data_IF_572623674236
#
_entry.id   IF_572623674236
#
_cell.length_a   1.000
_cell.length_b   1.000
_cell.length_c   1.000
_cell.angle_alpha   90.00
_cell.angle_beta   90.00
_cell.angle_gamma   90.00
#
_symmetry.space_group_name_H-M   'P 1'
#
loop_
_entity.id
_entity.type
_entity.pdbx_description
1 polymer ?
#
# COMPACT_ATOMS: atom_id res chain seq x y z
N UNK A 1 18.11 2.47 25.96
CA UNK A 1 18.31 1.53 24.85
C UNK A 1 18.42 2.25 23.48
N UNK A 2 19.72 1.78 22.68
CA UNK A 2 20.03 2.59 21.39
C UNK A 2 19.50 1.83 20.05
N UNK A 3 19.01 2.50 18.74
CA UNK A 3 18.96 1.36 18.16
C UNK A 3 19.69 2.30 17.12
N UNK A 4 20.91 0.94 16.52
CA UNK A 4 21.71 0.90 15.47
C UNK A 4 21.08 1.09 14.03
N UNK A 5 20.88 1.60 13.11
CA UNK A 5 20.51 0.93 11.85
C UNK A 5 21.66 0.53 11.12
N UNK A 6 21.64 -1.09 11.10
CA UNK A 6 22.89 -1.63 10.12
C UNK A 6 22.15 -2.05 9.19
N UNK A 7 22.82 -1.55 7.42
CA UNK A 7 21.96 -1.69 5.91
C UNK A 7 23.15 -3.32 5.86
N UNK A 8 22.20 -4.32 5.33
CA UNK A 8 22.43 -5.50 5.00
C UNK A 8 22.50 -5.34 3.27
N UNK A 9 22.92 -6.06 2.70
CA UNK A 9 22.80 -5.82 1.16
C UNK A 9 23.30 -7.49 0.66
N UNK A 10 22.67 -7.79 -0.23
CA UNK A 10 22.11 -9.09 -0.38
C UNK A 10 22.45 -9.30 -1.88
N UNK A 11 23.24 -10.79 -2.43
CA UNK A 11 23.61 -11.11 -4.23
C UNK A 11 22.06 -11.24 -4.44
N UNK A 12 22.41 -11.74 -5.83
CA UNK A 12 21.69 -11.92 -6.41
C UNK A 12 20.68 -13.45 -6.14
N UNK A 13 21.13 -14.37 -5.99
CA UNK A 13 20.63 -15.19 -4.84
C UNK A 13 19.77 -14.96 -3.58
N UNK A 14 20.27 -14.04 -3.00
CA UNK A 14 19.27 -13.36 -1.75
C UNK A 14 20.32 -13.70 -0.51
N UNK A 15 21.59 -14.00 -0.96
CA UNK A 15 22.31 -14.27 0.22
C UNK A 15 23.50 -13.11 0.72
N UNK A 16 23.46 -12.83 1.88
CA UNK A 16 24.16 -11.67 2.44
C UNK A 16 25.66 -11.70 1.95
N UNK A 17 25.80 -10.22 0.93
CA UNK A 17 27.11 -10.57 1.04
C UNK A 17 28.29 -10.43 2.17
N UNK A 18 28.34 -9.98 3.32
CA UNK A 18 28.65 -9.62 3.94
C UNK A 18 28.23 -9.44 5.77
N UNK A 19 28.48 -10.38 6.55
CA UNK A 19 28.11 -10.09 7.79
C UNK A 19 29.01 -9.07 8.73
N UNK A 20 27.89 -8.56 9.38
CA UNK A 20 28.52 -7.35 10.15
C UNK A 20 29.10 -7.54 11.87
N UNK A 21 30.25 -7.07 12.46
CA UNK A 21 31.17 -7.82 12.98
C UNK A 21 30.53 -7.39 14.80
N UNK A 22 30.12 -8.18 15.70
CA UNK A 22 29.07 -8.38 16.19
C UNK A 22 29.89 -8.50 17.84
N UNK A 23 29.19 -7.90 18.85
CA UNK A 23 30.20 -7.36 19.94
C UNK A 23 30.24 -9.19 20.52
N UNK A 24 31.40 -8.97 20.77
CA UNK A 24 31.74 -10.65 22.09
C UNK A 24 30.75 -10.42 23.29
N UNK A 25 30.45 -12.01 23.49
CA UNK A 25 29.41 -12.00 24.61
C UNK A 25 28.05 -10.98 24.83
N UNK A 26 27.61 -11.13 23.42
CA UNK A 26 26.52 -10.33 23.09
C UNK A 26 24.97 -11.10 22.66
N UNK A 27 23.91 -10.78 23.17
CA UNK A 27 23.08 -11.76 22.90
C UNK A 27 22.30 -10.38 21.97
N UNK A 28 22.16 -10.73 20.67
CA UNK A 28 21.46 -9.65 19.46
C UNK A 28 20.46 -10.45 18.92
N UNK A 29 19.51 -9.54 18.61
CA UNK A 29 17.89 -10.42 17.99
C UNK A 29 17.74 -9.08 16.90
N UNK A 30 17.37 -9.51 15.58
CA UNK A 30 17.37 -8.76 14.44
C UNK A 30 15.99 -9.62 13.95
N UNK A 31 15.08 -8.19 13.78
CA UNK A 31 13.08 -8.47 13.81
C UNK A 31 13.85 -7.63 11.81
N UNK A 32 13.58 -8.33 10.87
CA UNK A 32 13.44 -8.29 9.49
C UNK A 32 12.30 -7.59 9.17
N UNK A 33 11.91 -6.78 8.63
CA UNK A 33 10.48 -6.15 7.68
C UNK A 33 10.90 -6.64 6.21
N UNK A 34 10.08 -7.87 5.60
CA UNK A 34 10.34 -7.54 4.60
C UNK A 34 8.89 -7.28 3.69
N UNK A 35 9.24 -6.48 2.71
CA UNK A 35 8.13 -6.09 2.02
C UNK A 35 8.43 -6.69 1.24
N UNK A 36 6.77 -7.62 1.40
CA UNK A 36 6.77 -8.45 -0.13
C UNK A 36 6.77 -7.67 -1.76
N UNK A 37 7.92 -7.82 -2.26
CA UNK A 37 8.20 -7.71 -3.85
C UNK A 37 7.59 -8.25 -4.62
N UNK A 38 6.46 -9.58 -3.78
CA UNK A 38 5.57 -9.62 -5.21
C UNK A 38 4.54 -8.23 -5.33
N UNK A 39 4.97 -8.02 -6.77
CA UNK A 39 3.17 -7.20 -7.29
C UNK A 39 2.65 -7.96 -7.17
N UNK A 40 1.53 -7.59 -5.84
CA UNK A 40 0.18 -7.60 -5.82
C UNK A 40 -0.07 -7.14 -7.12
N UNK A 41 -0.24 -8.41 -8.33
CA UNK A 41 -0.96 -8.03 -9.62
C UNK A 41 -2.16 -7.10 -9.58
N UNK A 42 -1.96 -5.72 -9.65
CA UNK A 42 -2.73 -4.93 -9.58
C UNK A 42 -4.16 -5.62 -10.18
N UNK A 43 -5.13 -6.58 -9.17
CA UNK A 43 -6.31 -7.16 -8.86
C UNK A 43 -7.16 -6.29 -10.00
N UNK A 44 -7.55 -6.23 -11.04
CA UNK A 44 -8.13 -5.11 -12.10
C UNK A 44 -9.37 -6.07 -11.02
N UNK A 45 -9.84 -4.91 -10.55
CA UNK A 45 -10.90 -4.34 -9.43
C UNK A 45 -12.11 -4.29 -10.54
N UNK A 46 -11.94 -5.20 -11.85
CA UNK A 46 -12.97 -5.32 -12.66
C UNK A 46 -14.74 -5.66 -11.49
N UNK A 47 -15.41 -5.00 -11.99
CA UNK A 47 -17.07 -4.61 -11.34
C UNK A 47 -17.22 -5.95 -11.71
N UNK A 48 -18.15 -7.28 -11.26
CA UNK A 48 -18.46 -8.28 -11.11
C UNK A 48 -19.70 -8.08 -12.90
N UNK A 49 -19.07 -9.27 -13.72
CA UNK A 49 -19.92 -9.38 -15.07
C UNK A 49 -21.42 -8.51 -14.71
N UNK A 50 -22.26 -9.33 -13.42
CA UNK A 50 -23.29 -8.50 -13.09
C UNK A 50 -23.57 -6.93 -13.24
N UNK A 51 -22.05 -6.28 -12.58
CA UNK A 51 -22.52 -4.81 -11.97
C UNK A 51 -22.40 -4.07 -13.65
N UNK A 52 -21.13 -4.50 -14.35
CA UNK A 52 -20.83 -4.18 -15.94
C UNK A 52 -22.19 -3.78 -16.89
N UNK A 53 -23.30 -5.04 -16.32
CA UNK A 53 -24.30 -4.70 -17.48
C UNK A 53 -25.53 -3.99 -16.51
N UNK A 54 -25.38 -3.94 -15.07
CA UNK A 54 -26.51 -3.22 -14.28
C UNK A 54 -26.25 -1.14 -15.09
N UNK A 55 -25.07 -0.71 -15.13
CA UNK A 55 -24.97 0.83 -15.93
C UNK A 55 -25.34 0.74 -16.94
N UNK A 56 -26.15 1.29 -17.49
CA UNK A 56 -26.32 1.80 -18.92
C UNK A 56 -26.21 3.32 -18.54
N UNK A 57 -25.60 4.31 -19.37
CA UNK A 57 -25.34 5.33 -19.73
C UNK A 57 -26.25 5.76 -20.96
N UNK A 58 -27.48 5.62 -20.56
CA UNK A 58 -28.41 6.10 -21.94
C UNK A 58 -27.75 7.60 -22.68
N UNK A 59 -27.60 8.51 -22.11
CA UNK A 59 -26.78 9.45 -23.20
C UNK A 59 -25.70 10.37 -22.76
N UNK A 60 -25.25 11.54 -23.59
CA UNK A 60 -24.17 11.80 -23.28
C UNK A 60 -24.22 12.52 -21.52
N UNK A 61 -22.49 12.62 -21.04
CA UNK A 61 -22.00 12.93 -19.54
C UNK A 61 -21.87 14.91 -20.16
N UNK A 62 -22.99 15.50 -20.19
CA UNK A 62 -22.79 16.51 -20.10
C UNK A 62 -22.36 17.72 -18.76
N UNK A 63 -22.19 16.37 -17.65
CA UNK A 63 -21.94 17.35 -16.48
C UNK A 63 -21.84 16.15 -15.37
N UNK A 64 -21.00 16.76 -14.66
CA UNK A 64 -20.83 15.49 -13.13
C UNK A 64 -22.29 15.02 -12.58
N UNK A 65 -22.53 13.94 -12.84
CA UNK A 65 -23.77 13.40 -12.08
C UNK A 65 -23.56 13.61 -10.44
N UNK A 66 -22.52 14.80 -9.98
CA UNK A 66 -21.63 14.48 -8.28
C UNK A 66 -22.00 16.06 -8.16
N UNK A 67 -22.45 16.38 -7.21
CA UNK A 67 -22.26 17.68 -7.16
C UNK A 67 -21.19 18.06 -6.31
N UNK A 68 -20.88 19.22 -6.24
CA UNK A 68 -19.12 19.85 -5.91
C UNK A 68 -18.99 19.49 -4.15
N UNK A 69 -19.89 19.43 -3.54
CA UNK A 69 -20.27 18.96 -1.91
C UNK A 69 -19.45 17.51 -2.17
N UNK A 70 -20.24 16.57 -2.86
CA UNK A 70 -20.09 15.36 -2.76
C UNK A 70 -19.01 14.62 -3.83
N UNK A 71 -18.23 15.85 -4.11
CA UNK A 71 -16.96 15.01 -5.13
C UNK A 71 -15.95 15.52 -4.15
N UNK A 72 -16.10 17.01 -3.14
CA UNK A 72 -14.75 17.50 -2.08
C UNK A 72 -14.84 16.25 -0.86
N UNK A 73 -16.25 15.68 -0.91
CA UNK A 73 -16.25 14.61 0.36
C UNK A 73 -15.32 13.30 -0.36
N UNK A 74 -15.73 13.25 -1.18
CA UNK A 74 -14.56 12.15 -1.62
C UNK A 74 -13.32 11.96 -2.05
N UNK A 75 -12.72 13.43 -2.26
CA UNK A 75 -11.39 13.77 -2.33
C UNK A 75 -11.12 13.57 -1.03
N UNK A 76 -11.80 14.15 0.21
CA UNK A 76 -11.34 14.31 1.88
C UNK A 76 -11.28 12.78 2.43
N UNK A 77 -12.24 11.60 2.12
CA UNK A 77 -11.99 10.77 2.27
C UNK A 77 -10.87 10.12 1.71
N UNK A 78 -10.81 10.55 0.45
CA UNK A 78 -9.45 9.37 -0.35
C UNK A 78 -8.33 10.14 0.63
N UNK A 79 -8.09 11.58 1.21
CA UNK A 79 -6.88 11.69 1.61
C UNK A 79 -6.65 11.15 3.01
N UNK A 80 -7.63 11.35 3.79
CA UNK A 80 -7.69 10.78 4.98
C UNK A 80 -7.38 8.83 4.89
N UNK A 81 -7.84 8.33 4.03
CA UNK A 81 -7.57 6.70 3.81
C UNK A 81 -6.22 6.72 3.39
N UNK A 82 -5.53 7.67 2.71
CA UNK A 82 -3.95 7.45 2.15
C UNK A 82 -3.02 8.26 3.56
N UNK A 83 -3.62 8.68 4.21
CA UNK A 83 -2.84 9.26 5.78
C UNK A 83 -3.17 8.17 7.13
N UNK A 84 -3.83 7.12 6.39
CA UNK A 84 -4.12 5.81 7.31
C UNK A 84 -5.16 6.27 8.79
N UNK A 85 -6.43 7.02 8.46
CA UNK A 85 -6.86 7.00 9.70
C UNK A 85 -8.16 5.63 9.31
N UNK A 86 -8.09 5.33 10.79
CA UNK A 86 -9.07 4.08 10.81
C UNK A 86 -10.27 4.61 10.93
N UNK A 87 -10.95 5.98 10.92
CA UNK A 87 -12.09 6.42 10.58
C UNK A 87 -12.74 6.49 9.73
N UNK A 88 -11.88 7.08 8.57
CA UNK A 88 -11.89 6.87 7.22
C UNK A 88 -12.50 5.29 6.28
N UNK A 89 -12.04 4.32 6.68
CA UNK A 89 -12.85 3.17 6.40
C UNK A 89 -14.07 2.31 6.79
N UNK A 90 -14.84 3.51 7.78
CA UNK A 90 -16.61 2.84 7.92
C UNK A 90 -17.43 3.82 6.56
#
# INVERSE_FOLDING_TARGET
>A
MHAERVVLHTDDQGSLIEHPVLAPNATIEAIFLIQDQHKRSARNHTPAEALKEAMTITGDITSSPFSENELNGMVERSADQLAGDPEAFK
#
